data_IF_988200316855
#
_entry.id   IF_988200316855
#
_cell.length_a   1.000
_cell.length_b   1.000
_cell.length_c   1.000
_cell.angle_alpha   90.00
_cell.angle_beta   90.00
_cell.angle_gamma   90.00
#
_symmetry.space_group_name_H-M   'P 1'
#
loop_
_entity.id
_entity.type
_entity.pdbx_description
1 polymer ?
#
# COMPACT_ATOMS: atom_id res chain seq x y z
N UNK A 1 35.47 2.22 -10.97
CA UNK A 1 35.09 1.75 -9.19
C UNK A 1 33.37 2.19 -9.27
N UNK A 2 32.44 1.11 -9.57
CA UNK A 2 30.98 1.07 -9.13
C UNK A 2 31.11 1.69 -8.14
N UNK A 3 30.36 2.38 -7.81
CA UNK A 3 29.90 2.41 -6.20
C UNK A 3 28.69 1.73 -5.62
N UNK A 4 29.14 0.90 -4.29
CA UNK A 4 28.46 -0.03 -4.37
C UNK A 4 27.46 1.03 -3.25
N UNK A 5 26.68 1.21 -3.54
CA UNK A 5 25.29 2.39 -3.09
C UNK A 5 25.17 0.71 -1.70
N UNK A 6 25.21 1.47 -0.74
CA UNK A 6 24.58 0.77 0.83
C UNK A 6 23.77 1.15 0.66
N UNK A 7 22.65 -0.62 1.02
CA UNK A 7 21.32 -0.53 1.19
C UNK A 7 20.40 0.74 2.02
N UNK A 8 21.22 0.71 2.79
CA UNK A 8 21.02 1.77 3.82
C UNK A 8 21.23 3.11 3.47
N UNK A 9 21.62 3.76 2.48
CA UNK A 9 22.14 5.32 2.26
C UNK A 9 20.71 5.10 0.84
N UNK A 10 20.39 4.34 0.44
CA UNK A 10 19.48 4.66 -0.72
C UNK A 10 17.82 4.34 0.46
N UNK A 11 17.77 4.15 1.06
CA UNK A 11 16.39 4.11 2.39
C UNK A 11 16.06 5.36 2.61
N UNK A 12 17.59 5.91 3.40
CA UNK A 12 17.83 7.16 3.87
C UNK A 12 17.57 8.11 2.71
N UNK A 13 17.63 8.28 1.33
CA UNK A 13 17.56 9.35 0.25
C UNK A 13 15.97 9.37 -0.25
N UNK A 14 15.59 8.11 -0.14
CA UNK A 14 14.19 7.96 -0.46
C UNK A 14 13.39 8.58 0.73
N UNK A 15 13.17 8.24 2.15
CA UNK A 15 12.59 8.69 3.13
C UNK A 15 13.15 10.69 2.81
N UNK A 16 14.26 11.06 2.46
CA UNK A 16 14.32 12.41 2.54
C UNK A 16 13.33 13.03 1.45
N UNK A 17 13.37 12.23 0.39
CA UNK A 17 12.37 12.36 -0.72
C UNK A 17 11.18 12.70 -0.40
N UNK A 18 10.37 11.58 -0.28
CA UNK A 18 9.38 11.25 0.50
C UNK A 18 8.78 12.50 1.48
N UNK A 19 9.29 13.13 2.51
CA UNK A 19 9.60 14.08 3.59
C UNK A 19 9.35 15.06 2.95
N UNK A 20 10.29 15.26 1.74
CA UNK A 20 10.58 16.56 1.16
C UNK A 20 8.88 16.91 0.53
N UNK A 21 8.72 15.94 -0.47
CA UNK A 21 7.23 16.12 -1.31
C UNK A 21 5.81 16.56 -0.53
N UNK A 22 6.13 16.43 0.89
CA UNK A 22 4.79 16.50 1.85
C UNK A 22 3.67 16.33 1.30
N UNK A 23 3.36 14.93 0.63
CA UNK A 23 2.48 14.52 -0.08
C UNK A 23 1.26 13.96 1.07
N UNK A 24 0.21 14.30 0.72
CA UNK A 24 -0.99 13.52 2.24
C UNK A 24 -0.79 11.84 1.76
N UNK A 25 -0.47 11.51 1.20
CA UNK A 25 -0.87 9.95 0.48
C UNK A 25 0.57 9.52 -0.48
N UNK A 26 1.22 8.19 -0.06
CA UNK A 26 2.20 8.17 -0.55
C UNK A 26 2.02 6.62 -0.49
N UNK A 27 2.16 6.33 -1.96
CA UNK A 27 2.32 4.90 -1.91
C UNK A 27 3.49 4.39 -2.80
N UNK A 28 4.16 3.06 -1.55
CA UNK A 28 5.67 2.30 -2.05
C UNK A 28 4.88 1.11 -2.73
N UNK A 29 6.06 0.60 -3.68
CA UNK A 29 5.82 -1.15 -4.37
C UNK A 29 7.63 -0.88 -4.21
N UNK A 30 7.37 -2.69 -3.84
CA UNK A 30 8.73 -3.67 -3.96
C UNK A 30 9.12 -3.13 -2.80
N UNK A 31 8.63 -2.72 -1.61
CA UNK A 31 8.64 -2.90 -0.14
C UNK A 31 8.94 -3.91 0.73
N UNK A 32 10.47 -4.69 0.76
CA UNK A 32 10.56 -6.00 1.37
C UNK A 32 10.04 -5.35 3.01
N UNK A 33 9.37 -6.33 3.82
CA UNK A 33 9.22 -6.40 4.78
C UNK A 33 9.40 -5.86 6.15
N UNK A 34 11.01 -5.90 5.77
CA UNK A 34 11.76 -5.29 7.34
C UNK A 34 12.02 -3.65 6.83
N UNK A 35 11.99 -3.67 5.84
CA UNK A 35 11.96 -2.20 5.45
C UNK A 35 10.79 -1.37 6.26
N UNK A 36 9.74 -1.68 5.58
CA UNK A 36 8.38 -1.37 6.19
C UNK A 36 8.71 -1.47 7.55
N UNK A 37 8.65 -2.27 8.36
CA UNK A 37 8.44 -2.26 9.50
C UNK A 37 9.60 -1.37 10.53
N UNK A 38 11.32 -2.24 9.94
CA UNK A 38 12.25 -1.61 10.76
C UNK A 38 12.23 -0.07 10.31
N UNK A 39 12.37 0.09 9.27
CA UNK A 39 12.30 1.86 8.80
C UNK A 39 11.25 2.62 8.79
N UNK A 40 10.87 2.35 7.24
CA UNK A 40 9.78 3.52 6.60
C UNK A 40 8.69 3.73 7.66
N UNK A 41 7.72 2.66 8.55
CA UNK A 41 7.19 3.02 9.38
C UNK A 41 7.06 3.95 10.85
N UNK A 42 8.76 3.37 11.33
CA UNK A 42 8.85 4.95 12.25
C UNK A 42 9.55 5.60 12.06
N UNK A 43 9.84 6.12 10.75
CA UNK A 43 10.73 6.87 10.30
C UNK A 43 9.37 7.78 9.72
N UNK A 44 8.31 7.35 8.97
CA UNK A 44 7.22 8.33 8.37
C UNK A 44 6.43 8.28 9.76
N UNK A 45 6.35 8.09 10.64
CA UNK A 45 5.64 7.98 11.64
C UNK A 45 5.72 9.17 12.84
N UNK A 46 7.23 9.61 12.55
CA UNK A 46 7.50 10.89 13.14
C UNK A 46 7.26 12.03 12.61
N UNK A 47 6.71 12.12 11.32
CA UNK A 47 6.46 13.02 10.18
C UNK A 47 4.97 13.23 9.97
N UNK A 48 4.29 11.95 10.94
CA UNK A 48 2.54 12.17 11.20
C UNK A 48 2.06 10.88 10.07
N UNK A 49 2.66 10.42 9.59
CA UNK A 49 2.05 9.22 8.50
C UNK A 49 1.61 7.64 9.27
N UNK A 50 0.57 7.27 9.22
CA UNK A 50 0.07 6.01 9.23
C UNK A 50 0.71 5.10 8.13
N UNK A 51 1.39 3.79 8.50
CA UNK A 51 1.15 3.14 7.03
C UNK A 51 0.64 1.74 7.16
N UNK A 52 0.42 1.40 6.13
CA UNK A 52 -0.61 0.00 5.90
C UNK A 52 0.42 -0.97 4.79
N UNK A 53 0.53 -2.10 4.88
CA UNK A 53 1.68 -2.55 4.18
C UNK A 53 0.58 -4.24 4.04
N UNK A 54 0.73 -4.69 2.74
CA UNK A 54 0.65 -5.77 1.58
C UNK A 54 1.66 -6.48 1.49
N UNK A 55 2.16 -7.32 2.02
CA UNK A 55 2.99 -8.48 1.25
C UNK A 55 2.40 -9.52 0.21
N UNK A 56 3.41 -9.44 -0.51
CA UNK A 56 2.91 -10.37 -1.76
C UNK A 56 3.35 -11.79 -1.55
N UNK A 57 2.26 -12.84 -1.94
CA UNK A 57 1.97 -13.83 -1.73
C UNK A 57 3.35 -15.07 -2.44
N UNK A 58 3.71 -14.28 -2.91
CA UNK A 58 4.60 -15.65 -3.48
C UNK A 58 6.05 -14.92 -3.26
N UNK A 59 7.16 -15.54 -3.44
CA UNK A 59 8.45 -15.33 -3.01
C UNK A 59 9.17 -14.93 -3.79
N UNK A 60 9.83 -13.78 -3.97
CA UNK A 60 11.02 -14.01 -4.89
C UNK A 60 12.38 -14.30 -3.89
N UNK A 61 12.98 -15.21 -5.24
CA UNK A 61 13.73 -15.82 -5.07
C UNK A 61 15.46 -14.93 -5.55
N UNK A 62 16.50 -14.69 -4.82
CA UNK A 62 17.56 -13.69 -5.03
C UNK A 62 18.60 -14.33 -4.43
N UNK A 63 19.54 -14.82 -5.32
CA UNK A 63 20.62 -15.33 -4.80
C UNK A 63 21.25 -15.98 -3.76
N UNK A 64 20.39 -17.25 -2.94
CA UNK A 64 20.22 -17.83 -2.16
C UNK A 64 19.71 -17.38 -0.28
N UNK A 65 18.68 -16.20 -1.19
CA UNK A 65 17.91 -15.77 0.00
C UNK A 65 16.15 -15.65 -0.85
N UNK A 66 15.79 -16.08 0.14
CA UNK A 66 14.21 -15.96 -0.17
C UNK A 66 13.21 -14.57 0.51
N UNK A 67 13.03 -13.41 -0.23
CA UNK A 67 12.64 -12.14 0.27
C UNK A 67 11.25 -11.69 -0.29
N UNK A 68 10.18 -11.73 0.27
CA UNK A 68 8.66 -11.46 -0.03
C UNK A 68 8.57 -10.14 0.13
N UNK A 69 8.91 -9.85 -1.13
CA UNK A 69 8.25 -8.16 -0.87
C UNK A 69 6.90 -7.68 -1.16
N UNK A 70 6.22 -6.32 -1.15
CA UNK A 70 5.19 -5.84 -0.60
C UNK A 70 5.40 -4.58 -1.22
N UNK A 71 3.41 -4.00 -1.17
CA UNK A 71 3.31 -2.66 -1.24
C UNK A 71 2.79 -1.93 0.00
N UNK A 72 3.47 -1.12 0.03
CA UNK A 72 2.87 0.71 1.74
C UNK A 72 2.19 1.58 1.06
N UNK A 73 1.21 1.50 1.55
CA UNK A 73 0.42 3.53 1.69
C UNK A 73 0.43 3.51 3.20
N UNK A 74 0.98 4.87 2.71
CA UNK A 74 1.14 5.74 3.80
C UNK A 74 0.07 6.45 3.63
N UNK A 75 -0.55 7.54 5.06
CA UNK A 75 -1.27 8.86 4.98
C UNK A 75 -1.05 9.60 6.10
N UNK A 76 -1.35 10.95 5.76
CA UNK A 76 -1.25 11.96 7.17
C UNK A 76 -2.16 11.44 8.10
N UNK A 77 -2.00 11.26 9.59
CA UNK A 77 -3.50 11.10 10.15
C UNK A 77 -3.75 12.03 10.94
N UNK A 78 -3.03 13.64 10.37
CA UNK A 78 -4.20 14.72 10.88
C UNK A 78 -5.35 15.36 9.88
N UNK A 79 -5.12 14.59 8.67
CA UNK A 79 -6.04 14.62 7.28
C UNK A 79 -7.10 13.26 6.67
N UNK A 80 -6.76 12.44 7.18
CA UNK A 80 -7.35 10.59 6.92
C UNK A 80 -7.17 10.04 8.63
N UNK A 81 -8.23 9.18 8.24
CA UNK A 81 -8.66 7.56 8.95
C UNK A 81 -8.77 6.71 8.26
N UNK A 82 -8.40 5.73 8.72
CA UNK A 82 -8.42 4.34 7.90
C UNK A 82 -10.06 3.81 8.15
N UNK A 83 -11.03 3.55 7.09
CA UNK A 83 -12.12 3.26 7.72
C UNK A 83 -11.78 1.25 7.32
N UNK A 84 -11.58 0.32 8.75
CA UNK A 84 -11.68 -0.84 8.55
C UNK A 84 -13.05 -1.09 7.96
N UNK A 85 -13.15 -2.35 7.02
CA UNK A 85 -14.14 -2.88 6.40
C UNK A 85 -15.00 -3.50 7.58
N UNK A 86 -15.88 -3.41 7.76
CA UNK A 86 -17.02 -4.16 8.71
C UNK A 86 -16.94 -5.48 8.61
N UNK A 87 -16.85 -6.66 9.02
CA UNK A 87 -16.72 -7.88 9.03
C UNK A 87 -18.49 -8.30 8.11
N UNK A 88 -18.93 -7.65 8.55
CA UNK A 88 -20.54 -7.44 7.93
C UNK A 88 -20.61 -7.43 6.44
N UNK A 89 -19.98 -6.50 5.91
CA UNK A 89 -20.02 -6.17 4.84
C UNK A 89 -19.36 -7.61 3.79
N UNK A 90 -18.24 -7.80 4.56
CA UNK A 90 -17.65 -9.42 3.78
C UNK A 90 -18.57 -10.32 3.80
N UNK A 91 -19.30 -10.51 4.99
CA UNK A 91 -20.09 -11.62 4.63
C UNK A 91 -21.06 -11.90 3.51
N UNK A 92 -22.05 -10.45 3.62
CA UNK A 92 -22.65 -10.14 2.07
C UNK A 92 -21.79 -10.17 0.86
N UNK A 93 -20.81 -10.18 0.85
CA UNK A 93 -19.87 -9.79 -0.52
C UNK A 93 -20.19 -11.55 -0.82
N UNK A 94 -19.66 -12.20 0.28
CA UNK A 94 -19.15 -13.75 -0.04
C UNK A 94 -20.80 -14.10 -0.08
N UNK A 95 -21.91 -13.70 0.57
CA UNK A 95 -23.18 -14.32 -0.20
C UNK A 95 -23.56 -13.63 -1.36
N UNK A 96 -22.86 -12.13 -2.17
CA UNK A 96 -23.81 -12.18 -3.59
C UNK A 96 -23.21 -12.51 -5.01
N UNK A 97 -21.63 -13.06 -4.30
CA UNK A 97 -20.88 -12.97 -6.01
C UNK A 97 -21.06 -14.70 -6.10
N UNK A 98 -21.56 -15.14 -7.32
CA UNK A 98 -21.56 -16.16 -7.74
C UNK A 98 -20.22 -17.26 -7.36
N UNK A 99 -19.99 -18.28 -7.05
CA UNK A 99 -19.32 -19.24 -7.12
C UNK A 99 -18.42 -19.40 -8.68
N UNK A 100 -18.88 -18.97 -9.48
CA UNK A 100 -18.36 -18.99 -10.37
C UNK A 100 -17.53 -17.71 -11.13
N UNK A 101 -18.34 -16.60 -10.74
CA UNK A 101 -17.37 -15.62 -11.07
C UNK A 101 -16.42 -15.29 -10.06
N UNK A 102 -16.45 -15.82 -8.66
CA UNK A 102 -15.38 -15.64 -7.62
C UNK A 102 -14.49 -16.66 -8.17
N UNK A 103 -14.61 -17.97 -8.39
CA UNK A 103 -13.68 -18.43 -8.43
C UNK A 103 -12.92 -17.72 -10.37
N UNK A 104 -13.34 -17.01 -11.12
CA UNK A 104 -12.96 -16.75 -12.12
C UNK A 104 -12.02 -15.64 -11.86
N UNK A 105 -12.21 -14.68 -10.92
CA UNK A 105 -11.83 -13.51 -10.10
C UNK A 105 -10.85 -13.81 -9.61
N UNK A 106 -10.71 -15.05 -8.59
CA UNK A 106 -9.84 -15.66 -7.71
C UNK A 106 -8.54 -16.10 -8.82
N UNK A 107 -8.67 -16.85 -9.50
CA UNK A 107 -7.90 -17.57 -10.71
C UNK A 107 -7.30 -15.99 -11.97
N UNK A 108 -7.73 -14.91 -11.56
CA UNK A 108 -7.07 -13.64 -12.37
C UNK A 108 -6.08 -13.22 -11.07
N UNK A 109 -6.55 -13.46 -9.93
CA UNK A 109 -6.37 -12.59 -8.80
C UNK A 109 -4.57 -13.58 -8.24
N UNK A 110 -4.72 -15.08 -8.86
CA UNK A 110 -3.57 -15.63 -8.20
C UNK A 110 -2.65 -15.19 -9.34
N UNK A 111 -2.34 -14.45 -10.55
CA UNK A 111 -1.07 -13.78 -11.21
C UNK A 111 -0.27 -13.10 -9.88
N UNK A 112 0.75 -13.11 -9.60
CA UNK A 112 1.74 -12.72 -9.00
C UNK A 112 1.51 -11.00 -8.64
N UNK A 113 0.34 -10.70 -8.27
CA UNK A 113 0.14 -9.21 -8.25
C UNK A 113 -0.69 -9.08 -7.25
N UNK A 114 -0.06 -7.95 -5.95
CA UNK A 114 -0.29 -7.28 -4.85
C UNK A 114 -1.01 -5.89 -5.03
N UNK A 115 -1.99 -5.64 -4.83
CA UNK A 115 -3.15 -4.66 -4.83
C UNK A 115 -3.31 -4.33 -3.30
N UNK A 116 -2.74 -3.54 -2.78
CA UNK A 116 -3.37 -2.77 -1.27
C UNK A 116 -4.42 -1.53 -1.40
N UNK A 117 -5.66 -2.02 -1.20
CA UNK A 117 -6.96 -1.19 -1.31
C UNK A 117 -7.07 -0.68 0.92
N UNK A 118 -6.91 0.71 0.40
CA UNK A 118 -6.98 1.49 1.54
C UNK A 118 -8.46 2.18 1.33
N UNK A 119 -9.32 2.06 2.20
CA UNK A 119 -10.62 3.04 2.53
C UNK A 119 -10.60 4.05 3.11
N UNK A 120 -9.99 5.29 3.15
CA UNK A 120 -9.69 6.69 3.51
C UNK A 120 -11.26 7.13 4.37
N UNK A 121 -11.09 7.89 5.65
CA UNK A 121 -12.21 8.92 5.42
C UNK A 121 -11.21 10.23 5.70
N UNK A 122 -11.77 11.15 4.99
CA UNK A 122 -10.90 12.97 5.27
C UNK A 122 -11.95 13.07 6.30
N UNK A 123 -10.95 14.17 7.28
CA UNK A 123 -11.51 14.91 8.58
C UNK A 123 -11.68 15.82 8.27
N UNK A 124 -12.42 16.52 8.89
CA UNK A 124 -13.60 17.65 8.53
C UNK A 124 -13.14 19.15 8.13
N UNK A 125 -11.75 19.41 8.65
CA UNK A 125 -10.83 20.62 8.68
C UNK A 125 -10.37 20.84 7.22
N UNK A 126 -10.52 19.77 6.66
CA UNK A 126 -9.87 19.64 5.22
C UNK A 126 -11.27 19.59 4.20
N UNK A 127 -12.86 19.89 4.32
CA UNK A 127 -13.93 19.70 3.74
C UNK A 127 -13.96 21.39 2.91
N UNK A 128 -14.00 21.54 1.39
CA UNK A 128 -14.57 22.63 0.98
C UNK A 128 -16.04 23.08 1.78
N UNK A 129 -15.94 24.44 2.03
CA UNK A 129 -16.86 25.37 2.37
C UNK A 129 -17.91 24.86 1.92
N UNK A 130 -18.56 24.09 0.79
CA UNK A 130 -19.78 23.83 0.40
C UNK A 130 -20.39 22.33 0.86
N UNK A 131 -19.93 21.59 1.76
CA UNK A 131 -20.41 20.78 1.90
C UNK A 131 -20.42 20.33 3.33
N UNK A 132 -20.79 20.72 4.12
CA UNK A 132 -20.87 20.97 5.87
C UNK A 132 -21.78 19.39 6.42
N UNK A 133 -21.26 18.45 6.60
CA UNK A 133 -22.04 17.20 7.24
C UNK A 133 -21.48 16.06 6.44
N UNK A 134 -21.32 15.58 4.94
CA UNK A 134 -21.17 14.70 4.21
C UNK A 134 -19.75 13.81 4.50
N UNK A 135 -19.65 12.79 5.15
CA UNK A 135 -18.75 11.92 5.50
C UNK A 135 -17.45 12.04 3.38
N UNK A 136 -16.90 12.36 3.66
CA UNK A 136 -16.15 12.00 2.72
C UNK A 136 -15.51 11.26 2.62
N UNK A 137 -15.01 9.90 1.72
CA UNK A 137 -14.71 8.69 1.54
C UNK A 137 -13.81 8.67 0.47
N UNK A 138 -12.40 8.01 0.29
CA UNK A 138 -11.57 7.77 -0.88
C UNK A 138 -10.87 6.45 -0.48
N UNK A 139 -10.85 5.82 -1.53
CA UNK A 139 -10.89 4.91 -1.96
C UNK A 139 -8.72 4.79 -2.26
N UNK A 140 -8.03 4.42 -2.28
CA UNK A 140 -6.50 4.01 -2.97
C UNK A 140 -6.23 2.66 -3.10
N UNK A 141 -5.75 2.59 -4.25
CA UNK A 141 -5.83 1.42 -4.77
C UNK A 141 -3.91 1.72 -4.96
N UNK A 142 -2.92 1.04 -4.27
CA UNK A 142 -1.63 0.82 -4.66
C UNK A 142 -1.52 -0.82 -4.84
N UNK A 143 -1.13 -0.76 -6.82
CA UNK A 143 -1.01 -2.25 -7.12
C UNK A 143 0.36 -2.14 -7.92
N UNK A 144 0.60 -3.16 -7.59
CA UNK A 144 2.24 -3.48 -8.13
C UNK A 144 1.78 -4.93 -9.21
N UNK A 145 2.78 -4.43 -10.27
CA UNK A 145 2.35 -5.73 -11.43
C UNK A 145 3.71 -6.08 -11.59
N UNK A 146 3.84 -7.47 -11.41
CA UNK A 146 5.09 -8.37 -11.64
C UNK A 146 5.17 -8.09 -13.11
N UNK A 147 6.07 -6.99 -13.68
CA UNK A 147 6.08 -7.17 -15.14
C UNK A 147 6.99 -8.14 -15.68
N UNK A 148 6.15 -9.21 -16.58
CA UNK A 148 6.49 -10.28 -16.61
C UNK A 148 6.80 -10.39 -18.23
N UNK A 149 7.81 -9.57 -18.73
CA UNK A 149 8.61 -9.17 -20.21
C UNK A 149 8.46 -10.07 -21.10
N UNK A 150 7.33 -10.76 -21.67
CA UNK A 150 7.36 -11.72 -22.61
C UNK A 150 7.98 -10.82 -23.67
N UNK A 151 9.40 -10.54 -24.22
CA UNK A 151 9.36 -10.18 -25.32
C UNK A 151 9.16 -11.24 -26.33
N UNK A 152 8.25 -11.52 -27.15
CA UNK A 152 8.72 -12.20 -29.04
C UNK A 152 9.21 -11.21 -29.61
#
# INVERSE_FOLDING_TARGET
MKQNVSKSYFRQNLLREIVGYRADIVCLQEVLSDHFEDFFSPELDKHGYYGLYKRKTNEVYSDNNTTIDGCATFFLRDRFSHVEFNKAAQSLTDATIQDTQKKTALNRLVKDNVALMVDLEAKVNYQPVDSPGKRQLLCVANIDRSIGLVAK
#
